data_IF_811520297361
#
_entry.id   IF_811520297361
#
_cell.length_a   1.000
_cell.length_b   1.000
_cell.length_c   1.000
_cell.angle_alpha   90.00
_cell.angle_beta   90.00
_cell.angle_gamma   90.00
#
_symmetry.space_group_name_H-M   'P 1'
#
loop_
_entity.id
_entity.type
_entity.pdbx_description
1 polymer ?
#
# COMPACT_ATOMS: atom_id res chain seq x y z
N UNK A 1 -13.23 -20.17 -7.31
CA UNK A 1 -14.53 -19.41 -6.86
C UNK A 1 -14.01 -18.11 -5.69
N UNK A 2 -13.42 -18.44 -4.96
CA UNK A 2 -13.00 -17.98 -3.43
C UNK A 2 -12.40 -16.80 -3.86
N UNK A 3 -11.05 -16.78 -4.94
CA UNK A 3 -9.68 -15.76 -5.13
C UNK A 3 -10.26 -14.63 -5.95
N UNK A 4 -11.27 -14.93 -6.94
CA UNK A 4 -11.90 -14.14 -7.16
C UNK A 4 -13.29 -12.97 -7.23
N UNK A 5 -13.53 -13.92 -6.15
CA UNK A 5 -14.96 -13.03 -5.29
C UNK A 5 -13.98 -11.67 -4.72
N UNK A 6 -12.72 -12.23 -4.23
CA UNK A 6 -12.26 -11.24 -3.04
C UNK A 6 -11.25 -10.14 -3.65
N UNK A 7 -10.85 -10.60 -4.81
CA UNK A 7 -9.84 -9.57 -5.73
C UNK A 7 -10.62 -8.89 -6.92
N UNK A 8 -11.38 -9.41 -7.09
CA UNK A 8 -11.96 -8.62 -8.80
C UNK A 8 -11.59 -9.32 -9.73
N UNK A 9 -10.42 -10.29 -9.85
CA UNK A 9 -9.73 -10.59 -10.85
C UNK A 9 -10.70 -11.66 -12.03
N UNK A 10 -9.97 -11.58 -13.08
CA UNK A 10 -10.57 -12.72 -13.86
C UNK A 10 -9.65 -13.93 -13.76
N UNK A 11 -9.98 -14.90 -14.39
CA UNK A 11 -9.36 -16.00 -14.74
C UNK A 11 -8.00 -16.07 -15.00
N UNK A 12 -7.83 -15.34 -16.28
CA UNK A 12 -6.55 -15.49 -15.93
C UNK A 12 -5.34 -14.35 -15.26
N UNK A 13 -6.04 -13.33 -14.91
CA UNK A 13 -5.65 -12.61 -13.29
C UNK A 13 -5.21 -13.33 -12.21
N UNK A 14 -6.27 -14.47 -12.31
CA UNK A 14 -6.02 -15.41 -11.23
C UNK A 14 -4.97 -16.47 -11.32
N UNK A 15 -5.05 -17.15 -12.79
CA UNK A 15 -4.11 -17.68 -13.32
C UNK A 15 -2.18 -17.05 -12.80
N UNK A 16 -1.97 -15.97 -13.26
CA UNK A 16 -0.92 -14.54 -12.80
C UNK A 16 -0.78 -14.61 -11.86
N UNK A 17 -1.57 -14.28 -10.88
CA UNK A 17 -1.23 -14.41 -9.15
C UNK A 17 -0.90 -15.37 -8.65
N UNK A 18 -1.60 -16.54 -8.90
CA UNK A 18 -1.31 -17.87 -8.33
C UNK A 18 0.26 -18.40 -8.82
N UNK A 19 0.30 -18.08 -10.05
CA UNK A 19 1.63 -18.69 -10.64
C UNK A 19 2.98 -17.62 -10.32
N UNK A 20 2.53 -16.30 -9.68
CA UNK A 20 3.77 -15.68 -9.41
C UNK A 20 3.91 -15.70 -8.11
N UNK A 21 2.82 -15.96 -6.69
CA UNK A 21 2.94 -16.27 -5.55
C UNK A 21 2.06 -17.35 -5.06
N UNK A 22 2.29 -18.42 -4.91
CA UNK A 22 1.27 -19.42 -4.68
C UNK A 22 0.14 -19.27 -3.27
N UNK A 23 1.12 -18.89 -2.98
CA UNK A 23 1.08 -18.50 -0.96
C UNK A 23 -0.19 -17.26 -1.02
N UNK A 24 -0.66 -16.82 -2.36
CA UNK A 24 -1.76 -15.88 -2.02
C UNK A 24 -3.25 -16.32 -1.73
N UNK A 25 -2.99 -18.03 -2.10
CA UNK A 25 -4.38 -19.37 -1.98
C UNK A 25 -4.25 -19.65 -0.23
N UNK A 26 -2.98 -19.08 0.46
CA UNK A 26 -2.99 -19.05 2.07
C UNK A 26 -4.00 -18.12 2.86
N UNK A 27 -3.99 -16.99 2.37
CA UNK A 27 -4.90 -15.67 2.78
C UNK A 27 -6.39 -15.91 2.74
N UNK A 28 -6.83 -15.60 3.76
CA UNK A 28 -8.52 -16.32 4.29
C UNK A 28 -8.94 -14.80 3.09
N UNK A 29 -10.32 -15.44 2.80
CA UNK A 29 -11.54 -14.32 1.84
C UNK A 29 -11.12 -13.41 2.43
N UNK A 30 -11.66 -13.01 3.62
CA UNK A 30 -11.66 -11.60 4.37
C UNK A 30 -10.64 -11.18 4.17
N UNK A 31 -9.09 -11.58 4.41
CA UNK A 31 -8.26 -10.61 4.23
C UNK A 31 -8.00 -10.20 3.12
N UNK A 32 -8.20 -11.24 2.10
CA UNK A 32 -8.16 -10.97 0.46
C UNK A 32 -8.72 -9.46 0.14
N UNK A 33 -9.91 -9.62 0.73
CA UNK A 33 -10.89 -8.54 0.26
C UNK A 33 -11.00 -7.01 1.07
N UNK A 34 -10.57 -7.00 2.32
CA UNK A 34 -10.15 -6.20 2.87
C UNK A 34 -8.51 -5.27 2.20
N UNK A 35 -7.40 -6.50 1.93
CA UNK A 35 -6.61 -5.49 1.01
C UNK A 35 -6.87 -5.15 -0.57
N UNK A 36 -7.79 -6.23 -1.00
CA UNK A 36 -8.32 -5.73 -2.72
C UNK A 36 -9.33 -4.30 -2.44
N UNK A 37 -9.59 -4.73 -1.83
CA UNK A 37 -10.80 -3.16 -1.51
C UNK A 37 -9.84 -1.50 -1.42
N UNK A 38 -9.22 -2.02 -0.52
CA UNK A 38 -7.93 -0.84 0.02
C UNK A 38 -7.13 -0.38 -1.23
N UNK A 39 -6.54 -1.11 -1.81
CA UNK A 39 -5.63 -1.18 -3.11
C UNK A 39 -6.21 -1.25 -4.41
N UNK A 40 -7.79 -1.35 -4.38
CA UNK A 40 -8.40 -0.85 -5.88
C UNK A 40 -9.10 0.77 -5.60
N UNK A 41 -9.95 1.07 -4.37
CA UNK A 41 -10.83 1.46 -4.13
C UNK A 41 -10.29 2.93 -4.09
N UNK A 42 -8.92 2.94 -2.48
CA UNK A 42 -8.20 4.04 -2.19
C UNK A 42 -7.24 4.50 -2.85
N UNK A 43 -6.58 3.09 -3.10
CA UNK A 43 -5.38 3.35 -3.71
C UNK A 43 -5.37 3.85 -5.47
N UNK A 44 -6.25 3.17 -5.91
CA UNK A 44 -6.33 3.35 -7.31
C UNK A 44 -6.32 2.56 -7.92
N UNK A 45 -5.26 1.54 -7.97
CA UNK A 45 -4.86 0.48 -8.58
C UNK A 45 -5.77 -0.89 -9.68
N UNK A 46 -5.49 -0.75 -10.95
CA UNK A 46 -5.95 -1.80 -11.28
C UNK A 46 -5.92 -3.27 -10.49
N UNK A 47 -7.15 -3.89 -11.00
CA UNK A 47 -6.92 -5.04 -10.34
C UNK A 47 -6.04 -6.34 -11.14
N UNK A 48 -5.91 -5.94 -12.03
CA UNK A 48 -5.12 -6.83 -13.25
C UNK A 48 -3.09 -6.41 -12.91
N UNK A 49 -3.24 -5.21 -12.69
CA UNK A 49 -1.61 -4.80 -11.81
C UNK A 49 -1.70 -5.21 -10.63
N UNK A 50 -2.58 -5.40 -9.72
CA UNK A 50 -2.55 -6.34 -8.67
C UNK A 50 -1.99 -7.49 -8.81
N UNK A 51 -2.65 -8.26 -9.58
CA UNK A 51 -2.47 -9.96 -10.09
C UNK A 51 -1.03 -10.23 -10.52
N UNK A 52 -0.63 -9.61 -11.14
CA UNK A 52 0.73 -9.22 -12.10
C UNK A 52 1.87 -8.88 -10.36
N UNK A 53 1.60 -8.69 -9.50
CA UNK A 53 2.60 -8.49 -7.97
C UNK A 53 1.77 -8.56 -6.55
N UNK A 54 1.44 -10.06 -6.96
CA UNK A 54 0.52 -10.29 -5.62
C UNK A 54 1.36 -10.59 -4.37
N UNK A 55 2.39 -10.69 -4.16
CA UNK A 55 3.55 -10.28 -2.99
C UNK A 55 3.23 -9.24 -2.39
N UNK A 56 2.65 -7.87 -2.52
CA UNK A 56 2.16 -7.36 -1.86
C UNK A 56 0.79 -7.47 -1.29
N UNK A 57 -0.07 -8.65 -1.45
CA UNK A 57 -1.25 -8.91 -0.87
C UNK A 57 -0.16 -9.71 0.54
N UNK A 58 0.86 -10.00 0.61
CA UNK A 58 1.51 -10.17 1.99
C UNK A 58 1.56 -9.41 3.16
N UNK A 59 1.89 -8.32 2.35
CA UNK A 59 2.36 -6.99 4.07
C UNK A 59 0.57 -6.68 4.68
N UNK A 60 0.76 -6.15 6.43
CA UNK A 60 0.00 -5.87 7.23
C UNK A 60 -1.32 -4.55 6.03
N UNK A 61 -2.26 -4.44 6.22
CA UNK A 61 -3.05 -4.01 5.86
C UNK A 61 -2.96 -2.50 6.37
N UNK A 62 -2.70 -2.65 7.66
CA UNK A 62 -2.81 -1.19 8.73
C UNK A 62 -1.01 -0.90 9.26
N UNK A 63 -0.36 -1.99 9.06
CA UNK A 63 1.02 -1.89 9.77
C UNK A 63 1.56 -1.06 8.17
N UNK A 64 1.55 -1.86 7.08
CA UNK A 64 2.34 -1.06 6.02
C UNK A 64 1.45 -0.64 4.39
N UNK A 65 0.62 -1.53 4.06
CA UNK A 65 -0.03 -0.81 2.94
C UNK A 65 -0.27 0.73 3.23
N UNK A 66 -1.54 1.10 4.19
CA UNK A 66 -2.36 2.00 4.59
C UNK A 66 -1.30 2.89 4.95
N UNK A 67 -0.19 2.69 6.31
CA UNK A 67 0.34 4.15 6.39
C UNK A 67 1.64 4.41 5.52
N UNK A 68 1.80 3.31 4.60
CA UNK A 68 3.28 4.23 3.20
C UNK A 68 2.14 4.55 2.04
N UNK A 69 0.54 4.28 1.77
CA UNK A 69 0.01 5.15 0.84
C UNK A 69 -0.46 6.58 1.58
N UNK A 70 -0.48 6.55 3.09
CA UNK A 70 -1.21 7.66 3.36
C UNK A 70 0.63 9.03 2.81
N UNK A 71 1.58 8.48 3.18
CA UNK A 71 2.85 9.38 3.42
C UNK A 71 2.93 9.81 1.59
N UNK A 72 2.74 8.53 0.85
CA UNK A 72 2.76 8.80 -0.57
C UNK A 72 1.84 9.85 -0.86
N UNK A 73 0.37 10.02 -0.53
CA UNK A 73 -0.47 10.97 -0.59
C UNK A 73 -0.12 12.42 -0.27
N UNK A 74 0.07 12.31 1.07
CA UNK A 74 0.78 13.61 1.81
C UNK A 74 1.85 13.87 1.18
N UNK A 75 3.12 13.15 0.38
CA UNK A 75 3.84 13.88 -0.38
C UNK A 75 3.70 14.30 -1.42
N UNK A 76 2.76 13.98 -2.47
CA UNK A 76 2.43 13.92 -3.50
C UNK A 76 1.61 15.20 -3.65
N UNK A 77 0.62 15.88 -2.34
CA UNK A 77 -0.06 16.79 -2.33
C UNK A 77 0.44 17.92 -2.01
N UNK A 78 1.45 17.86 -1.29
CA UNK A 78 2.76 18.98 -1.13
C UNK A 78 3.88 19.01 -2.14
N UNK A 79 3.92 18.71 -2.98
CA UNK A 79 4.62 18.27 -3.91
C UNK A 79 5.96 18.13 -3.70
N UNK A 80 5.82 17.31 -3.25
CA UNK A 80 7.21 16.74 -2.09
C UNK A 80 7.58 15.28 -2.97
N UNK A 81 6.75 14.91 -3.80
CA UNK A 81 7.25 13.33 -4.62
C UNK A 81 6.28 13.64 -5.90
N UNK A 82 7.23 13.55 -6.82
CA UNK A 82 7.41 13.24 -8.14
C UNK A 82 5.88 12.16 -8.42
N UNK A 83 5.11 12.56 -9.66
CA UNK A 83 3.74 12.04 -9.38
C UNK A 83 3.79 10.61 -10.51
N UNK A 84 5.18 10.43 -10.93
CA UNK A 84 5.43 9.10 -11.48
C UNK A 84 5.67 7.90 -10.85
N UNK A 85 5.96 8.52 -9.84
CA UNK A 85 6.36 7.68 -8.31
C UNK A 85 5.88 6.46 -7.83
N UNK A 86 5.42 5.24 -8.69
CA UNK A 86 4.55 3.60 -8.20
C UNK A 86 4.63 3.32 -7.08
N UNK A 87 3.73 3.30 -6.63
CA UNK A 87 3.20 2.99 -5.10
C UNK A 87 3.25 1.74 -4.56
N UNK A 88 3.65 0.69 -5.88
CA UNK A 88 4.17 -1.05 -5.21
C UNK A 88 5.59 -1.08 -4.86
N UNK A 89 6.46 0.25 -5.54
CA UNK A 89 8.08 0.10 -4.83
C UNK A 89 7.97 1.12 -3.57
N UNK A 90 7.63 2.02 -3.09
CA UNK A 90 7.10 2.16 -1.99
C UNK A 90 6.54 0.93 -0.73
N UNK A 91 5.73 0.23 -1.08
CA UNK A 91 5.37 -1.15 -0.49
C UNK A 91 6.77 -2.19 -0.12
N UNK A 92 7.54 -2.08 -0.88
CA UNK A 92 8.44 -3.26 -1.01
C UNK A 92 9.19 -2.58 -0.27
N UNK A 93 10.17 -1.51 -0.02
CA UNK A 93 11.27 -1.16 0.70
C UNK A 93 11.24 -1.51 2.06
N UNK A 94 12.59 -1.84 2.78
CA UNK A 94 12.54 -2.36 4.06
C UNK A 94 11.95 -0.96 4.98
N UNK A 95 11.81 -1.03 6.08
CA UNK A 95 11.55 -0.03 7.13
C UNK A 95 12.34 1.06 7.00
N UNK A 96 13.57 0.53 7.24
CA UNK A 96 14.83 1.45 7.21
C UNK A 96 14.71 2.65 5.60
N UNK A 97 14.56 1.57 4.62
CA UNK A 97 14.84 2.38 3.25
C UNK A 97 14.07 3.04 3.17
N UNK A 98 12.49 2.66 3.18
CA UNK A 98 11.70 3.71 3.05
C UNK A 98 11.08 4.86 4.10
N UNK A 99 11.85 4.79 5.30
CA UNK A 99 11.75 5.84 5.95
C UNK A 99 13.18 7.35 5.22
N UNK A 100 14.45 6.34 5.02
CA UNK A 100 15.55 6.86 4.56
C UNK A 100 15.04 7.65 3.53
N UNK A 101 14.23 7.04 2.59
CA UNK A 101 13.70 7.53 1.24
C UNK A 101 12.53 8.63 1.32
N UNK A 102 11.40 8.67 2.02
CA UNK A 102 10.62 9.47 2.00
C UNK A 102 10.01 9.81 3.29
N UNK A 103 10.52 10.33 4.21
CA UNK A 103 10.16 10.35 5.46
C UNK A 103 11.78 11.59 5.84
N UNK A 104 13.23 10.90 5.90
CA UNK A 104 13.91 11.98 6.60
C UNK A 104 14.19 13.09 5.83
N UNK A 105 14.46 13.26 4.42
CA UNK A 105 14.33 13.94 3.33
C UNK A 105 13.44 14.76 3.44
N UNK A 106 12.19 14.90 4.36
CA UNK A 106 11.15 16.09 4.54
C UNK A 106 10.90 16.89 5.51
N UNK A 107 11.92 16.37 6.65
CA UNK A 107 11.79 16.38 8.23
C UNK A 107 11.36 17.95 8.45
N UNK A 108 12.11 18.79 7.22
CA UNK A 108 12.36 20.05 7.73
C UNK A 108 10.93 20.78 6.97
N UNK A 109 10.36 20.18 6.14
CA UNK A 109 9.26 20.89 5.53
C UNK A 109 8.14 20.22 6.09
N UNK A 110 8.26 19.06 6.69
CA UNK A 110 7.06 18.53 7.25
C UNK A 110 6.91 17.57 8.91
N UNK A 111 7.23 18.78 9.83
CA UNK A 111 8.60 17.55 10.99
C UNK A 111 7.61 16.97 11.52
N UNK A 112 5.66 16.88 11.26
CA UNK A 112 4.97 15.71 11.88
C UNK A 112 4.67 14.72 10.76
N UNK A 113 5.75 14.52 9.98
CA UNK A 113 5.24 13.40 9.06
C UNK A 113 6.52 11.69 9.79
N UNK A 114 7.22 11.89 10.84
CA UNK A 114 7.78 10.94 11.30
C UNK A 114 6.60 10.07 12.16
N UNK A 115 6.06 11.14 13.16
CA UNK A 115 5.05 10.65 14.15
C UNK A 115 3.89 10.16 13.25
N UNK A 116 3.59 10.92 12.89
CA UNK A 116 1.84 10.72 11.83
C UNK A 116 2.14 9.23 11.21
N UNK A 117 3.73 9.32 10.82
CA UNK A 117 3.83 7.38 10.11
C UNK A 117 3.96 6.30 11.20
N UNK A 118 4.59 6.88 12.30
CA UNK A 118 5.02 5.94 13.48
C UNK A 118 3.34 5.81 14.29
N UNK A 119 2.46 7.06 14.00
CA UNK A 119 0.96 6.24 14.67
C UNK A 119 0.21 5.64 13.98
N UNK A 120 0.40 5.98 12.07
CA UNK A 120 -0.09 5.22 11.45
C UNK A 120 -0.04 3.13 11.34
N UNK A 121 1.44 3.33 11.58
CA UNK A 121 2.26 1.91 11.80
C UNK A 121 1.41 1.25 12.76
N UNK A 122 0.45 1.79 13.93
CA UNK A 122 0.12 1.39 15.18
C UNK A 122 -1.22 1.19 14.82
N UNK A 123 -1.98 1.32 13.80
CA UNK A 123 -3.16 1.85 13.75
C UNK A 123 -4.27 2.53 14.34
N UNK A 124 -2.91 3.72 14.62
CA UNK A 124 -3.74 5.01 15.09
C UNK A 124 -3.71 5.18 13.70
N UNK A 125 -4.91 6.58 13.42
CA UNK A 125 -5.51 7.23 12.79
C UNK A 125 -4.97 8.31 12.96
N UNK A 126 -3.91 9.19 12.27
CA UNK A 126 -3.06 10.14 12.51
C UNK A 126 -3.85 11.30 12.43
N UNK A 127 -4.20 12.07 13.31
CA UNK A 127 -4.78 13.58 12.99
C UNK A 127 -4.24 14.30 12.37
N UNK A 128 -3.03 13.98 11.56
CA UNK A 128 -2.52 15.41 11.05
C UNK A 128 -1.21 15.05 9.76
N UNK A 129 -1.95 13.88 8.86
CA UNK A 129 -2.14 14.42 7.84
C UNK A 129 -2.62 15.22 7.12
N UNK A 130 -2.91 16.81 7.45
CA UNK A 130 -3.23 17.69 6.66
C UNK A 130 -2.76 18.21 5.58
N UNK A 131 -3.62 17.91 4.39
CA UNK A 131 -3.65 18.26 2.71
C UNK A 131 -3.47 20.18 3.34
N UNK A 132 -2.91 20.66 3.28
CA UNK A 132 -2.41 22.12 2.96
C UNK A 132 -3.11 22.24 2.02
#
# INVERSE_FOLDING_TARGET
DHLKKATRWSDADAGIAVSRWPTVLSLSKETLQRKSDFLVAEVGLEPAYIARRPAMLSYSLEGRLRPRYYVMRFLKENGLLDHDRDYYGMVLFSEKVFAEKFICPHKEAAPHLPEDYAAARRGEMPTNFRFI
#
